data_IF_626452342549
#
_entry.id   IF_626452342549
#
_cell.length_a   1.000
_cell.length_b   1.000
_cell.length_c   1.000
_cell.angle_alpha   90.00
_cell.angle_beta   90.00
_cell.angle_gamma   90.00
#
_symmetry.space_group_name_H-M   'P 1'
#
loop_
_entity.id
_entity.type
_entity.pdbx_description
1 polymer ?
#
# COMPACT_ATOMS: atom_id res chain seq x y z
N UNK A 1 18.55 13.10 -16.07
CA UNK A 1 17.97 13.97 -14.68
C UNK A 1 16.62 14.07 -13.99
N UNK A 2 16.93 12.64 -13.14
CA UNK A 2 15.92 12.73 -12.32
C UNK A 2 15.80 13.36 -11.19
N UNK A 3 16.03 14.59 -11.30
CA UNK A 3 16.76 14.91 -9.66
C UNK A 3 15.66 16.15 -9.22
N UNK A 4 14.63 15.79 -9.47
CA UNK A 4 13.41 16.94 -8.66
C UNK A 4 12.26 16.01 -8.18
N UNK A 5 12.65 14.65 -7.92
CA UNK A 5 11.45 13.64 -7.01
C UNK A 5 11.84 13.28 -5.72
N UNK A 6 10.90 13.60 -4.70
CA UNK A 6 10.80 13.07 -3.42
C UNK A 6 10.06 11.74 -3.72
N UNK A 7 10.95 10.61 -3.01
CA UNK A 7 10.41 9.38 -2.90
C UNK A 7 10.32 8.91 -1.41
N UNK A 8 8.80 8.33 -1.38
CA UNK A 8 8.82 8.19 0.02
C UNK A 8 8.57 6.30 0.05
N UNK A 9 9.20 5.62 0.74
CA UNK A 9 9.16 4.70 0.89
C UNK A 9 8.97 3.38 2.45
N UNK A 10 7.98 2.64 2.85
CA UNK A 10 7.63 2.21 3.62
C UNK A 10 7.67 0.52 3.24
N UNK A 11 7.47 -0.22 4.61
CA UNK A 11 8.09 -1.82 4.23
C UNK A 11 7.92 -2.67 6.09
N UNK A 12 7.13 -3.66 5.87
CA UNK A 12 7.39 -4.15 7.06
C UNK A 12 8.00 -5.81 6.31
N UNK A 13 8.65 -6.00 5.66
CA UNK A 13 8.92 -7.13 4.87
C UNK A 13 7.75 -8.23 4.38
N UNK A 14 6.12 -7.57 4.77
CA UNK A 14 5.27 -8.30 3.92
C UNK A 14 4.46 -8.04 2.95
N UNK A 15 4.70 -6.13 3.24
CA UNK A 15 4.13 -5.49 1.68
C UNK A 15 5.22 -4.03 1.67
N UNK A 16 5.08 -3.56 0.64
CA UNK A 16 5.43 -2.16 0.81
C UNK A 16 4.58 -1.42 -0.20
N UNK A 17 4.54 -0.01 0.54
CA UNK A 17 4.19 1.42 -0.13
C UNK A 17 5.04 2.30 -0.86
N UNK A 18 4.91 2.38 -1.91
CA UNK A 18 5.83 3.80 -2.66
C UNK A 18 5.33 4.93 -3.01
N UNK A 19 5.48 6.01 -2.34
CA UNK A 19 5.11 7.35 -2.99
C UNK A 19 5.91 8.00 -3.94
N UNK A 20 6.05 8.84 -5.15
CA UNK A 20 6.99 9.65 -6.00
C UNK A 20 5.95 11.05 -5.96
N UNK A 21 6.67 12.26 -5.62
CA UNK A 21 6.34 13.25 -5.57
C UNK A 21 7.21 13.92 -6.13
N UNK A 22 6.92 15.29 -7.41
CA UNK A 22 7.84 16.00 -7.96
C UNK A 22 8.08 16.96 -6.98
N UNK A 23 9.31 17.42 -6.51
CA UNK A 23 9.48 18.33 -5.42
C UNK A 23 11.04 19.28 -6.17
N UNK A 24 10.94 20.25 -5.79
CA UNK A 24 11.68 21.18 -5.96
C UNK A 24 13.63 21.58 -5.05
N UNK A 25 13.22 20.16 -4.42
CA UNK A 25 14.82 19.46 -4.12
C UNK A 25 15.34 19.35 -4.87
N UNK A 26 16.77 19.99 -4.92
CA UNK A 26 18.06 19.75 -5.83
C UNK A 26 19.16 19.08 -5.33
N UNK A 27 18.96 18.68 -3.81
CA UNK A 27 20.25 17.63 -2.93
C UNK A 27 19.78 16.58 -2.95
N UNK A 28 20.63 15.66 -3.41
CA UNK A 28 20.32 13.96 -3.24
C UNK A 28 21.03 13.88 -1.97
N UNK A 29 19.76 13.25 -1.15
CA UNK A 29 19.84 12.81 0.03
C UNK A 29 18.79 11.39 0.36
N UNK A 30 19.25 10.69 1.34
CA UNK A 30 18.71 9.76 1.43
C UNK A 30 18.56 9.29 3.13
N UNK A 31 17.61 8.92 3.97
CA UNK A 31 17.08 9.43 5.48
C UNK A 31 16.43 8.09 5.60
N UNK A 32 16.46 7.25 7.09
CA UNK A 32 15.54 6.54 7.09
C UNK A 32 14.73 7.34 8.92
N UNK A 33 13.65 7.72 8.57
CA UNK A 33 12.67 8.17 9.49
C UNK A 33 11.98 7.17 10.17
N UNK A 34 11.98 7.40 12.15
CA UNK A 34 11.59 6.51 12.37
C UNK A 34 10.20 6.34 12.63
N UNK A 35 9.44 4.85 12.40
CA UNK A 35 7.57 4.79 11.96
C UNK A 35 7.19 6.01 13.55
N UNK A 36 7.54 6.02 14.59
CA UNK A 36 6.95 6.95 15.49
C UNK A 36 6.86 8.19 14.78
N UNK A 37 7.63 8.53 14.34
CA UNK A 37 7.74 10.17 14.03
C UNK A 37 6.73 10.21 12.86
N UNK A 38 6.86 9.18 11.62
CA UNK A 38 5.80 9.06 10.55
C UNK A 38 4.22 8.83 11.43
N UNK A 39 3.99 8.53 12.25
CA UNK A 39 2.68 8.17 13.14
C UNK A 39 2.45 9.97 13.39
N UNK A 40 3.52 10.63 14.38
CA UNK A 40 3.39 12.07 14.87
C UNK A 40 3.25 12.65 13.56
N UNK A 41 3.58 12.81 12.28
CA UNK A 41 3.31 13.83 11.46
C UNK A 41 1.83 13.07 10.65
N UNK A 42 1.68 12.31 10.38
CA UNK A 42 -0.05 11.78 10.31
C UNK A 42 -1.07 12.39 11.22
N UNK A 43 -0.61 12.19 12.54
CA UNK A 43 -1.50 13.07 13.45
C UNK A 43 -1.64 14.36 13.59
N UNK A 44 -0.56 15.25 13.17
CA UNK A 44 -0.54 16.72 12.80
C UNK A 44 -1.29 16.81 11.76
N UNK A 45 -0.82 16.49 10.60
CA UNK A 45 -1.95 16.95 9.64
C UNK A 45 -3.09 16.21 9.59
N UNK A 46 -3.52 15.27 9.83
CA UNK A 46 -5.13 14.68 10.01
C UNK A 46 -5.89 15.52 11.23
N UNK A 47 -5.16 16.03 12.08
CA UNK A 47 -5.93 17.36 12.96
C UNK A 47 -5.99 19.23 12.01
N UNK A 48 -5.69 19.33 10.87
CA UNK A 48 -5.52 20.18 9.96
C UNK A 48 -6.83 19.74 8.68
N UNK A 49 -7.70 18.76 8.99
CA UNK A 49 -8.57 18.73 7.81
C UNK A 49 -9.13 19.61 7.11
N UNK A 50 -9.04 20.87 7.43
CA UNK A 50 -9.84 21.74 6.36
C UNK A 50 -9.07 22.22 4.87
N UNK A 51 -8.93 20.88 4.05
CA UNK A 51 -8.63 21.02 2.24
C UNK A 51 -7.43 22.48 2.13
N UNK A 52 -6.61 23.15 3.12
CA UNK A 52 -6.05 24.41 3.06
C UNK A 52 -4.33 23.59 2.47
N UNK A 53 -3.75 24.18 1.83
CA UNK A 53 -2.24 23.68 1.11
C UNK A 53 -1.84 23.94 3.12
N UNK A 54 -0.92 22.91 3.21
CA UNK A 54 0.03 23.43 4.84
C UNK A 54 1.29 23.63 4.12
N UNK A 55 1.57 24.58 4.46
CA UNK A 55 3.24 24.84 4.31
C UNK A 55 4.49 23.96 4.56
N UNK A 56 4.98 23.02 4.47
CA UNK A 56 5.96 22.47 5.68
C UNK A 56 7.26 22.77 5.04
N UNK A 57 7.69 22.81 6.34
CA UNK A 57 9.39 23.48 5.78
C UNK A 57 10.65 22.02 6.38
N UNK A 58 10.91 21.08 5.57
CA UNK A 58 11.91 20.23 6.13
C UNK A 58 13.48 20.33 5.96
N UNK A 59 14.12 20.39 7.23
CA UNK A 59 15.71 20.95 7.44
C UNK A 59 15.68 19.08 7.92
N UNK A 60 16.82 18.76 7.35
CA UNK A 60 17.67 17.45 7.19
C UNK A 60 18.83 18.03 7.92
N UNK A 61 19.84 17.25 9.13
CA UNK A 61 20.97 17.17 9.37
C UNK A 61 21.43 15.65 9.32
N UNK A 62 22.75 15.83 9.42
CA UNK A 62 23.35 14.14 9.64
C UNK A 62 22.53 13.12 10.34
N UNK A 63 22.24 13.74 11.39
CA UNK A 63 21.26 12.43 12.76
C UNK A 63 20.23 13.15 12.73
N UNK A 64 18.97 14.25 12.17
CA UNK A 64 18.21 14.26 12.62
C UNK A 64 16.92 15.28 11.77
N UNK A 65 15.77 15.10 11.71
CA UNK A 65 15.40 15.50 10.59
C UNK A 65 14.30 16.20 11.51
N UNK A 66 13.79 18.22 11.34
CA UNK A 66 13.24 18.86 11.91
C UNK A 66 12.06 19.24 11.00
N UNK A 67 10.91 18.85 11.07
CA UNK A 67 9.73 19.27 10.18
C UNK A 67 9.07 20.99 11.13
N UNK A 68 8.63 21.62 10.20
CA UNK A 68 7.95 22.49 11.13
C UNK A 68 6.34 22.80 9.81
N UNK A 69 5.07 22.76 10.67
CA UNK A 69 4.11 22.62 9.88
C UNK A 69 3.17 23.29 11.01
N UNK A 70 3.02 24.71 10.08
CA UNK A 70 1.90 25.77 10.95
C UNK A 70 2.52 26.09 12.14
N UNK A 71 1.90 25.89 13.50
CA UNK A 71 2.49 26.15 14.29
C UNK A 71 3.40 24.91 15.65
N UNK A 72 3.45 23.65 14.71
CA UNK A 72 3.95 22.98 15.42
C UNK A 72 5.82 22.62 14.90
N UNK A 73 6.46 22.12 15.83
CA UNK A 73 7.54 21.73 15.52
C UNK A 73 7.95 20.38 15.62
N UNK A 74 8.02 19.34 14.87
CA UNK A 74 8.16 18.21 15.22
C UNK A 74 10.01 18.14 14.88
N UNK A 75 10.61 17.37 16.12
CA UNK A 75 12.03 16.68 15.89
C UNK A 75 12.38 15.38 16.23
N UNK A 76 13.05 14.86 15.40
CA UNK A 76 13.53 13.49 15.50
C UNK A 76 14.43 12.75 15.21
N UNK A 77 15.47 12.03 15.72
CA UNK A 77 16.52 11.49 15.13
C UNK A 77 16.25 10.52 14.00
N UNK A 78 17.62 10.28 12.99
CA UNK A 78 17.04 9.53 12.12
C UNK A 78 17.55 8.37 12.45
N UNK A 79 17.50 6.93 11.96
CA UNK A 79 17.91 5.58 12.40
C UNK A 79 19.06 5.88 11.02
N UNK A 80 19.91 5.37 11.87
CA UNK A 80 21.11 4.90 11.22
C UNK A 80 21.16 3.58 10.68
N UNK A 81 22.10 3.42 8.71
CA UNK A 81 21.91 2.18 8.78
C UNK A 81 21.42 2.19 7.16
N UNK A 82 21.38 1.37 6.32
CA UNK A 82 20.76 0.80 5.23
C UNK A 82 19.36 0.92 4.94
N UNK A 83 18.81 1.47 3.97
CA UNK A 83 17.25 1.01 3.92
C UNK A 83 17.46 -0.26 2.80
N UNK A 84 16.62 -1.44 2.78
CA UNK A 84 16.40 -2.59 2.18
C UNK A 84 16.09 -1.82 0.24
N UNK A 85 17.03 -2.74 -0.56
CA UNK A 85 16.84 -2.40 -1.71
C UNK A 85 15.30 -2.85 -2.34
N UNK A 86 14.46 -1.77 -1.96
CA UNK A 86 13.40 -1.97 -2.21
C UNK A 86 12.83 -2.55 -3.87
N UNK A 87 13.73 -1.85 -4.76
CA UNK A 87 13.33 -1.58 -6.09
C UNK A 87 13.22 -3.27 -6.52
N UNK A 88 13.81 -4.13 -6.08
CA UNK A 88 14.15 -5.56 -6.04
C UNK A 88 12.45 -6.48 -5.43
N UNK A 89 11.61 -5.57 -4.86
CA UNK A 89 10.45 -6.20 -4.34
C UNK A 89 9.43 -5.65 -5.55
N UNK A 90 9.68 -4.55 -6.28
CA UNK A 90 8.66 -4.04 -7.28
C UNK A 90 8.62 -4.73 -8.59
N UNK A 91 8.33 -5.84 -8.66
CA UNK A 91 8.33 -6.14 -10.47
C UNK A 91 8.66 -5.13 -11.86
N UNK A 92 9.25 -5.28 -12.29
CA UNK A 92 9.86 -4.74 -13.29
C UNK A 92 8.53 -4.88 -14.33
N UNK A 93 8.19 -5.70 -14.80
CA UNK A 93 6.65 -6.25 -15.76
C UNK A 93 5.90 -6.94 -14.96
N UNK A 94 4.45 -6.99 -15.39
CA UNK A 94 3.46 -7.91 -14.75
C UNK A 94 2.65 -8.65 -15.56
N UNK A 95 2.43 -9.86 -15.46
CA UNK A 95 2.27 -10.59 -16.60
C UNK A 95 0.16 -10.72 -16.94
N UNK A 96 -0.07 -10.27 -15.97
CA UNK A 96 -1.49 -9.95 -16.17
C UNK A 96 -1.94 -9.09 -14.95
N UNK A 97 -3.50 -8.30 -15.48
CA UNK A 97 -3.93 -7.27 -14.51
C UNK A 97 -5.34 -7.63 -14.19
N UNK A 98 -6.06 -7.98 -13.01
CA UNK A 98 -7.18 -7.95 -12.28
C UNK A 98 -7.59 -6.35 -12.21
N UNK A 99 -8.28 -5.72 -12.86
CA UNK A 99 -9.52 -4.40 -12.96
C UNK A 99 -10.52 -4.39 -12.06
N UNK A 100 -10.61 -3.77 -11.06
CA UNK A 100 -12.06 -3.89 -9.69
C UNK A 100 -12.35 -2.53 -9.70
N UNK A 101 -13.27 -1.93 -9.44
CA UNK A 101 -14.29 -1.39 -9.03
C UNK A 101 -14.14 -0.87 -7.09
N UNK A 102 -13.17 -0.35 -6.50
CA UNK A 102 -12.59 0.33 -5.38
C UNK A 102 -13.80 -0.10 -4.27
N UNK A 103 -14.45 0.67 -4.35
CA UNK A 103 -16.49 0.31 -3.43
C UNK A 103 -16.58 -0.95 -3.46
N UNK A 104 -16.31 -1.78 -4.55
CA UNK A 104 -17.09 -3.13 -4.92
C UNK A 104 -15.92 -4.20 -3.77
N UNK A 105 -14.79 -3.75 -4.55
CA UNK A 105 -14.02 -5.03 -3.37
C UNK A 105 -13.92 -4.42 -1.97
N UNK A 106 -14.04 -3.36 -1.60
CA UNK A 106 -14.29 -2.74 -0.60
C UNK A 106 -15.16 -3.72 0.43
N UNK A 107 -16.12 -3.43 0.03
CA UNK A 107 -17.67 -4.25 0.82
C UNK A 107 -17.22 -5.33 0.64
N UNK A 108 -16.90 -5.97 -0.24
CA UNK A 108 -16.68 -7.87 -0.09
C UNK A 108 -15.58 -8.09 0.78
N UNK A 109 -14.62 -7.35 0.81
CA UNK A 109 -13.62 -7.37 1.99
C UNK A 109 -13.97 -7.10 3.39
N UNK A 110 -14.83 -6.17 3.31
CA UNK A 110 -15.52 -5.88 4.82
C UNK A 110 -16.34 -6.99 5.34
N UNK A 111 -17.55 -7.48 4.15
CA UNK A 111 -18.15 -8.67 4.45
C UNK A 111 -17.34 -10.06 5.37
N UNK A 112 -16.64 -10.42 4.47
CA UNK A 112 -15.31 -11.75 4.23
C UNK A 112 -14.68 -11.18 5.55
N UNK A 113 -14.01 -10.79 5.89
CA UNK A 113 -13.64 -9.61 7.51
C UNK A 113 -14.22 -10.13 8.57
N UNK A 114 -15.20 -10.87 8.89
CA UNK A 114 -16.09 -10.88 9.95
C UNK A 114 -16.29 -12.28 10.31
N UNK A 115 -15.45 -13.30 9.24
CA UNK A 115 -15.10 -14.76 9.04
C UNK A 115 -13.54 -14.99 9.60
N UNK A 116 -12.92 -13.91 8.96
CA UNK A 116 -11.55 -14.59 8.58
C UNK A 116 -10.88 -14.91 10.17
N UNK A 117 -10.15 -15.76 10.26
CA UNK A 117 -9.10 -16.18 11.13
C UNK A 117 -8.34 -14.81 11.81
N UNK A 118 -8.78 -14.77 12.81
CA UNK A 118 -7.95 -13.44 13.62
C UNK A 118 -6.45 -13.56 13.78
N UNK A 119 -5.62 -14.43 13.87
CA UNK A 119 -4.40 -14.57 13.36
C UNK A 119 -3.86 -14.61 12.48
N UNK A 120 -4.14 -15.22 11.38
CA UNK A 120 -3.55 -15.34 10.00
C UNK A 120 -4.45 -14.45 9.16
N UNK A 121 -5.53 -14.29 9.12
CA UNK A 121 -6.14 -13.17 8.64
C UNK A 121 -6.36 -13.24 7.09
N UNK A 122 -6.08 -14.80 6.21
CA UNK A 122 -5.67 -14.83 5.26
C UNK A 122 -7.36 -15.30 4.74
N UNK A 123 -7.17 -14.51 3.21
CA UNK A 123 -8.06 -14.44 2.27
C UNK A 123 -7.60 -15.02 0.91
N UNK A 124 -8.35 -15.92 0.42
CA UNK A 124 -8.03 -16.39 -1.29
C UNK A 124 -9.06 -15.57 -1.93
N UNK A 125 -8.07 -14.74 -2.78
CA UNK A 125 -8.60 -14.64 -4.18
C UNK A 125 -8.14 -15.15 -5.41
N UNK A 126 -9.65 -15.51 -6.29
CA UNK A 126 -9.32 -16.65 -7.31
C UNK A 126 -9.50 -15.90 -8.84
N UNK A 127 -9.42 -14.30 -9.52
CA UNK A 127 -9.44 -14.00 -10.33
C UNK A 127 -10.24 -14.83 -11.75
N UNK A 128 -10.77 -14.04 -11.97
CA UNK A 128 -11.46 -15.25 -13.45
C UNK A 128 -11.66 -13.70 -14.35
N UNK A 129 -12.16 -14.34 -16.02
CA UNK A 129 -11.97 -13.42 -16.79
C UNK A 129 -13.14 -12.15 -16.42
N UNK A 130 -14.08 -12.51 -15.59
CA UNK A 130 -15.00 -11.13 -15.67
C UNK A 130 -15.56 -11.72 -14.14
N UNK A 131 -14.45 -11.85 -13.49
CA UNK A 131 -15.35 -11.87 -11.85
C UNK A 131 -13.75 -12.22 -10.96
N UNK A 132 -13.87 -12.05 -9.65
CA UNK A 132 -13.62 -12.43 -8.88
C UNK A 132 -13.92 -12.85 -7.71
N UNK A 133 -13.38 -13.98 -7.54
CA UNK A 133 -14.17 -15.31 -6.53
C UNK A 133 -13.29 -15.00 -5.25
N UNK A 134 -13.67 -14.54 -4.13
CA UNK A 134 -12.94 -14.12 -2.64
C UNK A 134 -12.89 -14.94 -1.82
N UNK A 135 -12.53 -16.24 -0.76
CA UNK A 135 -12.98 -17.00 0.15
C UNK A 135 -11.92 -16.64 1.34
N UNK A 136 -12.79 -17.02 2.76
CA UNK A 136 -11.83 -16.92 3.56
C UNK A 136 -12.80 -18.19 4.40
N UNK A 137 -11.54 -18.59 5.66
CA UNK A 137 -12.39 -19.50 6.74
C UNK A 137 -11.82 -19.40 7.97
N UNK A 138 -12.37 -19.77 8.75
CA UNK A 138 -11.81 -19.38 10.07
C UNK A 138 -11.31 -21.09 10.94
N UNK A 139 -11.06 -21.20 12.49
CA UNK A 139 -10.95 -22.36 13.21
C UNK A 139 -12.17 -22.83 13.02
N UNK A 140 -13.23 -22.22 13.31
CA UNK A 140 -14.50 -22.94 13.65
C UNK A 140 -15.27 -23.85 12.45
N UNK A 141 -14.60 -23.53 11.56
CA UNK A 141 -15.04 -24.35 10.31
C UNK A 141 -16.25 -23.32 9.62
N UNK A 142 -16.25 -22.22 9.79
CA UNK A 142 -17.30 -21.24 9.25
C UNK A 142 -16.69 -20.31 8.24
N UNK A 143 -16.96 -20.28 6.73
CA UNK A 143 -16.38 -19.88 5.47
C UNK A 143 -17.45 -18.36 5.01
N UNK A 144 -16.86 -17.44 4.88
CA UNK A 144 -17.20 -16.34 3.86
C UNK A 144 -16.40 -16.56 2.81
N UNK A 145 -17.83 -16.36 1.55
CA UNK A 145 -17.78 -16.62 0.15
C UNK A 145 -18.12 -15.37 -0.14
N UNK A 146 -17.82 -14.90 -1.58
CA UNK A 146 -17.95 -13.63 -2.48
C UNK A 146 -17.80 -13.76 -3.59
N UNK A 147 -18.52 -13.62 -4.49
CA UNK A 147 -17.98 -13.00 -5.82
C UNK A 147 -18.57 -11.61 -6.76
N UNK A 148 -17.51 -11.30 -6.97
CA UNK A 148 -17.80 -9.82 -7.57
C UNK A 148 -16.85 -9.53 -9.22
N UNK A 149 -18.28 -8.64 -9.66
CA UNK A 149 -17.55 -8.21 -11.05
C UNK A 149 -16.17 -7.61 -11.05
N UNK A 150 -15.16 -8.25 -12.20
CA UNK A 150 -14.00 -8.14 -12.30
C UNK A 150 -13.75 -7.95 -13.79
N UNK A 151 -12.85 -7.45 -14.51
CA UNK A 151 -11.70 -7.85 -15.09
C UNK A 151 -10.55 -8.53 -15.26
N UNK A 152 -10.07 -9.08 -15.68
CA UNK A 152 -9.35 -10.25 -15.48
C UNK A 152 -8.48 -10.55 -16.70
N UNK A 153 -7.20 -10.17 -17.42
CA UNK A 153 -6.64 -10.50 -18.96
C UNK A 153 -5.48 -11.97 -18.63
N UNK A 154 -5.58 -12.48 -17.44
CA UNK A 154 -4.26 -13.51 -17.03
C UNK A 154 -5.56 -15.27 -17.46
N UNK A 155 -4.41 -15.89 -16.64
CA UNK A 155 -5.00 -17.11 -16.74
C UNK A 155 -5.51 -17.46 -15.66
N UNK A 156 -6.56 -18.03 -14.97
CA UNK A 156 -6.95 -18.47 -14.17
C UNK A 156 -6.20 -19.02 -12.94
N UNK A 157 -5.48 -18.34 -11.74
CA UNK A 157 -5.32 -18.91 -10.42
C UNK A 157 -5.58 -18.39 -9.44
N UNK A 158 -5.25 -19.06 -7.87
CA UNK A 158 -5.62 -18.83 -6.98
C UNK A 158 -4.18 -18.07 -6.22
N UNK A 159 -4.70 -16.82 -5.41
CA UNK A 159 -3.74 -16.20 -4.81
C UNK A 159 -4.62 -16.11 -3.38
N UNK A 160 -3.11 -16.19 -2.24
CA UNK A 160 -3.87 -16.16 -0.85
C UNK A 160 -3.21 -14.81 -0.23
N UNK A 161 -3.74 -13.56 0.59
CA UNK A 161 -3.39 -12.74 0.94
C UNK A 161 -3.73 -12.68 2.54
N UNK A 162 -2.67 -11.57 3.22
CA UNK A 162 -3.61 -11.17 4.18
C UNK A 162 -4.26 -9.88 4.01
N UNK A 163 -5.94 -10.21 4.53
CA UNK A 163 -6.74 -9.17 3.91
C UNK A 163 -6.84 -7.87 4.83
N UNK A 164 -6.42 -7.56 5.72
CA UNK A 164 -6.05 -6.52 6.44
C UNK A 164 -4.81 -5.62 5.63
N UNK A 165 -4.25 -6.40 4.60
CA UNK A 165 -3.14 -5.78 3.71
C UNK A 165 -3.48 -4.99 2.45
N UNK A 166 -4.71 -5.67 2.08
CA UNK A 166 -5.28 -5.27 0.94
C UNK A 166 -6.46 -4.33 1.15
N UNK A 167 -7.11 -4.34 2.85
CA UNK A 167 -8.42 -3.22 3.09
C UNK A 167 -7.17 -2.02 3.27
N UNK A 168 -6.10 -2.00 4.21
CA UNK A 168 -4.75 -0.58 4.21
C UNK A 168 -5.12 -0.04 3.17
N UNK A 169 -4.51 -0.66 1.54
CA UNK A 169 -3.98 -0.19 0.44
C UNK A 169 -5.61 0.67 -0.38
N UNK A 170 -6.68 -0.16 -0.21
CA UNK A 170 -8.22 0.08 -0.59
C UNK A 170 -8.16 1.60 0.12
N UNK A 171 -8.52 1.48 1.32
CA UNK A 171 -8.62 2.87 1.76
C UNK A 171 -7.78 4.36 1.74
N UNK A 172 -6.09 3.71 1.52
CA UNK A 172 -5.23 4.89 1.22
C UNK A 172 -5.50 5.19 -0.56
N UNK A 173 -6.00 4.40 -1.40
CA UNK A 173 -6.40 4.76 -2.43
C UNK A 173 -8.14 5.65 -2.93
N UNK A 174 -7.99 6.25 -3.88
CA UNK A 174 -8.67 7.51 -3.89
C UNK A 174 -9.68 7.16 -5.38
N UNK A 175 -8.87 6.34 -6.19
CA UNK A 175 -9.55 5.95 -7.53
C UNK A 175 -10.60 5.07 -7.49
N UNK A 176 -11.59 5.40 -8.29
CA UNK A 176 -12.60 4.13 -9.11
C UNK A 176 -11.99 2.73 -8.87
N UNK A 177 -11.01 2.70 -9.74
CA UNK A 177 -10.66 1.59 -10.20
C UNK A 177 -9.12 1.01 -9.22
N UNK A 178 -9.13 -0.01 -9.31
CA UNK A 178 -7.95 -0.54 -7.95
C UNK A 178 -7.08 -1.59 -9.56
N UNK A 179 -6.06 -1.50 -9.79
CA UNK A 179 -5.46 -2.51 -10.43
C UNK A 179 -4.78 -3.41 -9.31
N UNK A 180 -4.34 -4.61 -9.97
CA UNK A 180 -4.06 -6.16 -9.63
C UNK A 180 -3.17 -6.46 -10.50
N UNK A 181 -1.57 -6.07 -10.03
CA UNK A 181 -0.97 -6.51 -11.44
C UNK A 181 -0.11 -7.88 -10.72
N UNK A 182 -0.66 -9.30 -11.81
CA UNK A 182 0.03 -10.58 -10.78
C UNK A 182 1.09 -10.94 -11.96
N UNK A 183 2.10 -11.73 -11.45
CA UNK A 183 2.93 -12.79 -11.77
C UNK A 183 2.77 -14.01 -11.83
N UNK A 184 2.19 -14.26 -10.77
CA UNK A 184 2.33 -16.18 -10.55
C UNK A 184 1.77 -15.61 -8.70
N UNK A 185 1.87 -17.37 -8.54
CA UNK A 185 1.22 -17.51 -7.00
C UNK A 185 2.07 -17.03 -6.17
N UNK A 186 3.05 -16.66 -5.93
CA UNK A 186 4.17 -16.80 -4.89
C UNK A 186 5.10 -15.27 -5.07
N UNK A 187 4.82 -14.58 -6.53
CA UNK A 187 5.53 -13.06 -6.25
C UNK A 187 4.60 -12.13 -5.85
N UNK A 188 5.09 -11.26 -5.35
CA UNK A 188 4.29 -10.16 -4.45
C UNK A 188 3.58 -9.44 -5.96
N UNK A 189 2.08 -9.11 -5.52
CA UNK A 189 1.83 -8.24 -6.22
C UNK A 189 1.41 -6.86 -6.30
N UNK A 190 1.35 -6.23 -7.46
CA UNK A 190 1.11 -4.79 -7.42
C UNK A 190 0.17 -4.16 -7.51
N UNK A 191 -0.44 -3.42 -6.52
CA UNK A 191 -1.74 -2.33 -6.51
C UNK A 191 -1.66 -1.31 -6.75
N UNK A 192 -2.22 -0.39 -7.35
CA UNK A 192 -2.32 0.47 -7.97
C UNK A 192 -3.69 1.23 -8.51
N UNK A 193 -3.68 2.57 -7.72
CA UNK A 193 -4.88 3.30 -8.52
C UNK A 193 -5.05 3.58 -9.79
N UNK A 194 -5.92 3.53 -10.72
CA UNK A 194 -5.78 4.35 -12.14
C UNK A 194 -5.35 5.54 -12.17
N UNK A 195 -6.26 6.46 -11.75
CA UNK A 195 -5.64 7.55 -11.43
C UNK A 195 -4.31 8.17 -11.16
N UNK A 196 -3.95 7.28 -10.07
CA UNK A 196 -2.53 7.58 -8.90
C UNK A 196 -1.59 6.63 -9.17
N UNK A 197 -1.10 7.43 -10.54
CA UNK A 197 0.69 6.35 -10.51
C UNK A 197 1.68 7.24 -9.76
N UNK A 198 1.64 7.71 -8.78
CA UNK A 198 2.82 8.18 -8.06
C UNK A 198 2.72 7.41 -6.91
N UNK A 199 1.90 6.50 -6.42
CA UNK A 199 1.46 5.53 -5.38
C UNK A 199 1.29 3.91 -5.87
N UNK A 200 2.39 3.45 -5.27
CA UNK A 200 3.11 2.11 -6.02
C UNK A 200 2.59 1.14 -4.45
N UNK A 201 1.58 0.16 -3.99
CA UNK A 201 1.86 -0.83 -3.24
C UNK A 201 2.22 -2.32 -3.59
N UNK A 202 2.92 -2.51 -2.93
CA UNK A 202 3.45 -4.39 -3.09
C UNK A 202 2.68 -5.46 -1.95
N UNK A 203 1.89 -6.19 -2.34
CA UNK A 203 1.63 -7.42 -1.13
C UNK A 203 2.16 -8.87 -1.38
N UNK A 204 2.38 -9.35 -0.46
CA UNK A 204 3.38 -10.41 -0.82
C UNK A 204 2.36 -11.41 -0.41
N UNK A 205 2.06 -12.81 -1.00
CA UNK A 205 0.98 -13.63 -1.26
C UNK A 205 1.99 -14.59 -0.01
N UNK A 206 0.46 -15.05 0.31
CA UNK A 206 0.64 -15.94 2.02
C UNK A 206 -0.04 -17.48 1.89
N UNK A 207 0.68 -18.72 2.65
CA UNK A 207 -0.41 -19.69 2.07
C UNK A 207 -1.75 -19.52 3.17
N UNK A 208 -2.89 -19.81 2.78
CA UNK A 208 -4.16 -19.86 3.20
C UNK A 208 -4.61 -21.39 2.94
#
# INVERSE_FOLDING_TARGET
NDGEKLISVCTDGHRLAKYTSSTNITTDVSIIIPRKCVLEINRILGSNSDNKEIMTELNINNNSITLIIDDYILISKLIEGNYPNFNKVIPESTKSTLIIERSVLKNSLNIISKVVNQQYKGVKLTPSKESLHLISSNTESEVGEDQIDASYDGEELSIGFNISYIQDVIDTLTSDNIHVCINDQNSGCVLLGESEPSSVFVIMPMRV
#
